data_IF_419368029829
#
_entry.id   IF_419368029829
#
_cell.length_a   1.000
_cell.length_b   1.000
_cell.length_c   1.000
_cell.angle_alpha   90.00
_cell.angle_beta   90.00
_cell.angle_gamma   90.00
#
_symmetry.space_group_name_H-M   'P 1'
#
loop_
_entity.id
_entity.type
_entity.pdbx_description
1 polymer ?
#
# COMPACT_ATOMS: atom_id res chain seq x y z
N UNK A 1 -7.29 -10.99 17.47
CA UNK A 1 -5.64 -11.72 18.14
C UNK A 1 -5.52 -10.50 18.72
N UNK A 2 -5.35 -10.88 20.34
CA UNK A 2 -4.91 -9.60 21.52
C UNK A 2 -3.65 -8.72 20.71
N UNK A 3 -3.45 -7.68 20.08
CA UNK A 3 -2.31 -7.08 20.41
C UNK A 3 -1.71 -6.84 21.69
N UNK A 4 -0.44 -7.19 21.34
CA UNK A 4 0.27 -6.85 22.79
C UNK A 4 0.56 -5.43 22.97
N UNK A 5 0.12 -4.83 23.64
CA UNK A 5 0.51 -3.16 24.03
C UNK A 5 2.17 -3.27 23.73
N UNK A 6 2.18 -2.26 22.65
CA UNK A 6 3.52 -1.50 22.10
C UNK A 6 4.20 -2.51 20.97
N UNK A 7 3.25 -3.52 20.57
CA UNK A 7 3.70 -4.25 19.25
C UNK A 7 3.51 -3.01 17.92
N UNK A 8 4.22 -2.97 17.23
CA UNK A 8 3.38 -2.64 16.07
C UNK A 8 4.16 -3.06 14.31
N UNK A 9 3.40 -2.74 13.69
CA UNK A 9 4.14 -3.48 12.09
C UNK A 9 5.18 -2.38 11.77
N UNK A 10 6.43 -2.44 12.07
CA UNK A 10 7.40 -1.49 11.81
C UNK A 10 8.21 -2.52 10.71
N UNK A 11 8.15 -2.31 9.55
CA UNK A 11 8.92 -3.55 8.99
C UNK A 11 10.11 -3.05 8.15
N UNK A 12 11.33 -3.13 8.15
CA UNK A 12 12.77 -2.59 7.82
C UNK A 12 12.54 -3.02 6.26
N UNK A 13 13.12 -2.08 5.30
CA UNK A 13 12.97 -1.37 3.74
C UNK A 13 12.90 -3.25 3.47
N UNK A 14 14.30 -4.01 3.58
CA UNK A 14 14.18 -5.46 3.21
C UNK A 14 13.01 -6.51 3.24
N UNK A 15 12.17 -6.21 4.49
CA UNK A 15 11.22 -6.87 4.36
C UNK A 15 9.91 -6.10 4.01
N UNK A 16 9.96 -4.83 3.68
CA UNK A 16 8.84 -4.51 2.83
C UNK A 16 9.25 -5.08 1.44
N UNK A 17 10.57 -5.10 0.61
CA UNK A 17 10.76 -6.22 -0.51
C UNK A 17 10.85 -7.31 -0.02
N UNK A 18 11.26 -8.46 0.72
CA UNK A 18 10.68 -9.29 0.62
C UNK A 18 9.16 -9.66 0.54
N UNK A 19 8.05 -9.08 1.10
CA UNK A 19 6.67 -9.02 1.42
C UNK A 19 6.48 -8.85 -0.09
N UNK A 20 6.79 -7.83 -0.86
CA UNK A 20 6.71 -7.54 -2.48
C UNK A 20 6.73 -8.31 -3.33
N UNK A 21 8.29 -9.23 -3.03
CA UNK A 21 8.44 -10.32 -3.82
C UNK A 21 7.10 -11.54 -3.51
N UNK A 22 6.97 -11.75 -2.27
CA UNK A 22 6.19 -12.83 -1.96
C UNK A 22 4.74 -12.80 -3.00
N UNK A 23 4.51 -11.11 -2.49
CA UNK A 23 3.14 -10.82 -3.11
C UNK A 23 3.20 -10.85 -5.11
N UNK A 24 4.22 -10.52 -5.59
CA UNK A 24 4.32 -11.05 -6.72
C UNK A 24 4.50 -12.37 -7.23
N UNK A 25 5.27 -13.17 -6.57
CA UNK A 25 5.46 -14.53 -7.05
C UNK A 25 3.78 -15.31 -6.64
N UNK A 26 2.83 -15.11 -5.92
CA UNK A 26 1.69 -15.32 -5.91
C UNK A 26 0.51 -14.15 -5.56
N UNK A 27 0.15 -14.01 -6.61
CA UNK A 27 -1.09 -12.97 -6.55
C UNK A 27 -1.77 -12.90 -5.46
N UNK A 28 -1.99 -14.48 -4.78
CA UNK A 28 -3.10 -14.80 -4.17
C UNK A 28 -2.56 -14.98 -2.08
N UNK A 29 -0.96 -14.34 -2.17
CA UNK A 29 -0.69 -13.93 -0.86
C UNK A 29 -1.40 -12.71 -0.08
N UNK A 30 -2.16 -13.18 0.70
CA UNK A 30 -2.40 -12.39 1.97
C UNK A 30 -1.66 -11.80 2.76
N UNK A 31 -1.63 -10.37 3.53
CA UNK A 31 -0.86 -10.69 5.04
C UNK A 31 -1.98 -9.86 5.81
N UNK A 32 -1.92 -10.08 6.96
CA UNK A 32 -2.69 -9.51 7.81
C UNK A 32 -2.85 -8.04 7.94
N UNK A 33 -1.73 -7.13 7.89
CA UNK A 33 -1.81 -5.82 8.16
C UNK A 33 -1.73 -4.97 7.02
N UNK A 34 -1.36 -5.60 5.82
CA UNK A 34 -1.24 -4.65 4.46
C UNK A 34 -2.45 -5.44 3.50
N UNK A 35 -3.26 -4.23 2.86
CA UNK A 35 -4.38 -4.81 2.54
C UNK A 35 -4.15 -4.31 0.96
N UNK A 36 -4.98 -5.63 -0.56
CA UNK A 36 -4.61 -4.95 -1.51
C UNK A 36 -5.59 -4.08 -2.14
N UNK A 37 -5.11 -3.06 -3.09
CA UNK A 37 -5.74 -2.10 -3.47
C UNK A 37 -5.81 -1.93 -4.75
N UNK A 38 -7.01 -1.68 -5.69
CA UNK A 38 -6.22 -1.59 -7.49
C UNK A 38 -5.88 -0.63 -7.77
N UNK A 39 -6.14 0.58 -7.60
CA UNK A 39 -5.26 1.80 -7.78
C UNK A 39 -5.30 2.76 -6.51
N UNK A 40 -4.12 3.05 -5.48
CA UNK A 40 -4.46 3.78 -4.71
C UNK A 40 -4.04 5.29 -5.23
N UNK A 41 -4.15 5.27 -6.50
CA UNK A 41 -4.13 6.53 -6.86
C UNK A 41 -5.39 7.31 -7.32
N UNK A 42 -6.15 6.79 -7.22
CA UNK A 42 -7.92 6.57 -6.78
C UNK A 42 -8.17 7.56 -6.09
N UNK A 43 -7.66 7.16 -5.25
CA UNK A 43 -7.81 7.65 -3.45
C UNK A 43 -7.56 9.19 -2.84
N UNK A 44 -8.17 9.97 -2.14
CA UNK A 44 -7.50 10.91 -2.10
C UNK A 44 -6.53 10.41 -0.22
N UNK A 45 -5.54 11.00 -0.04
CA UNK A 45 -4.76 10.85 0.54
C UNK A 45 -5.54 10.58 2.58
N UNK A 46 -6.25 11.77 2.51
CA UNK A 46 -7.38 11.45 3.62
C UNK A 46 -8.50 9.99 3.97
N UNK A 47 -8.03 9.65 2.93
CA UNK A 47 -9.09 8.50 2.41
C UNK A 47 -8.47 6.79 2.89
N UNK A 48 -7.41 7.39 2.58
CA UNK A 48 -6.42 5.95 2.91
C UNK A 48 -6.46 5.67 4.13
N UNK A 49 -6.27 6.23 5.19
CA UNK A 49 -6.13 6.00 6.54
C UNK A 49 -7.97 5.01 6.72
N UNK A 50 -8.61 5.15 6.62
CA UNK A 50 -10.43 4.47 6.29
C UNK A 50 -9.80 3.78 5.28
N UNK A 51 -9.68 3.41 4.51
CA UNK A 51 -9.05 2.18 3.64
C UNK A 51 -8.25 1.03 4.13
N UNK A 52 -7.52 1.42 4.63
CA UNK A 52 -6.45 -0.08 6.06
C UNK A 52 -7.40 -0.57 6.68
N UNK A 53 -7.01 -2.19 6.58
CA UNK A 53 -7.21 -3.27 7.12
C UNK A 53 -7.12 -3.14 8.51
N UNK A 54 -5.81 -2.37 9.10
CA UNK A 54 -5.17 -2.61 10.64
C UNK A 54 -6.21 -1.40 11.38
N UNK A 55 -6.75 -2.34 12.52
CA UNK A 55 -7.20 -1.68 13.19
C UNK A 55 -7.10 -0.70 13.98
N UNK A 56 -4.97 -0.94 14.27
CA UNK A 56 -4.25 -0.23 15.19
C UNK A 56 -4.08 1.10 14.76
N UNK A 57 -3.85 1.99 16.12
CA UNK A 57 -3.94 3.12 15.88
C UNK A 57 -2.48 4.06 15.53
N UNK A 58 -2.26 3.01 14.10
CA UNK A 58 -0.34 3.25 13.71
C UNK A 58 -0.77 4.27 12.47
N UNK A 59 0.07 4.96 12.57
CA UNK A 59 0.40 6.63 11.57
C UNK A 59 0.30 6.17 10.55
N UNK A 60 0.85 5.09 9.85
CA UNK A 60 1.51 4.46 8.43
C UNK A 60 0.86 2.93 8.20
N UNK A 61 -0.20 3.24 6.79
CA UNK A 61 -0.23 2.24 6.40
C UNK A 61 -0.22 1.90 4.95
N UNK A 62 -0.20 0.65 4.82
CA UNK A 62 0.48 -0.33 4.06
C UNK A 62 -0.17 -0.72 2.86
N UNK A 63 -0.32 -0.90 1.84
CA UNK A 63 -0.82 -1.22 0.54
C UNK A 63 0.19 -2.14 -0.32
N UNK A 64 -0.72 -3.01 -1.04
CA UNK A 64 -0.40 -3.72 -2.56
C UNK A 64 -0.93 -3.19 -3.00
N UNK A 65 -0.43 -3.01 -4.08
CA UNK A 65 -1.44 -1.85 -5.99
C UNK A 65 -0.24 -2.35 -6.78
N UNK A 66 -1.18 -2.74 -7.90
CA UNK A 66 -0.50 -3.10 -9.35
C UNK A 66 -0.36 -1.45 -9.53
N UNK A 67 1.12 -0.51 -10.08
CA UNK A 67 0.79 0.52 -10.54
C UNK A 67 0.27 0.39 -12.11
N UNK A 68 -0.93 1.61 -12.29
CA UNK A 68 -1.08 2.37 -13.32
C UNK A 68 -0.23 2.84 -14.18
N UNK A 69 0.28 2.91 -15.53
CA UNK A 69 1.14 3.57 -16.10
C UNK A 69 0.49 3.91 -17.50
N UNK A 70 0.76 5.13 -17.66
CA UNK A 70 0.22 5.79 -19.02
C UNK A 70 0.01 5.39 -20.42
N UNK A 71 1.10 4.02 -20.24
CA UNK A 71 1.17 3.78 -21.31
C UNK A 71 1.76 2.42 -21.13
N UNK A 72 1.23 0.90 -22.34
CA UNK A 72 1.81 -0.07 -21.84
C UNK A 72 3.30 -0.44 -21.67
N UNK A 73 4.30 0.62 -22.35
CA UNK A 73 5.90 0.50 -21.95
C UNK A 73 6.61 1.63 -21.35
N UNK A 74 5.13 2.50 -21.05
CA UNK A 74 5.72 3.89 -19.97
C UNK A 74 6.48 3.56 -18.79
N UNK A 75 7.40 4.10 -18.33
CA UNK A 75 7.87 4.19 -16.63
C UNK A 75 6.98 5.35 -16.02
N UNK A 76 6.10 5.77 -16.98
CA UNK A 76 5.36 7.14 -16.13
C UNK A 76 4.25 6.51 -15.15
N UNK A 77 4.01 6.86 -14.19
CA UNK A 77 3.21 5.82 -13.25
C UNK A 77 1.67 6.80 -13.56
N UNK A 78 0.62 6.39 -13.41
CA UNK A 78 -0.98 7.48 -13.30
C UNK A 78 -0.63 7.93 -11.96
N UNK A 79 -0.35 9.55 -11.09
CA UNK A 79 -0.46 9.81 -9.98
C UNK A 79 -1.91 10.94 -9.63
N UNK A 80 -2.94 10.59 -10.53
CA UNK A 80 -3.74 11.75 -9.98
C UNK A 80 -4.90 10.95 -9.33
N UNK A 81 -5.26 11.86 -8.73
CA UNK A 81 -6.40 11.58 -7.44
C UNK A 81 -7.40 12.86 -8.20
N UNK A 82 -8.37 13.22 -7.76
CA UNK A 82 -9.71 13.57 -7.64
C UNK A 82 -9.89 15.16 -7.71
N UNK A 83 -9.20 15.17 -6.40
CA UNK A 83 -8.38 16.61 -6.19
C UNK A 83 -7.39 17.24 -6.63
N UNK A 84 -6.88 16.23 -6.78
CA UNK A 84 -4.92 16.75 -6.72
C UNK A 84 -3.95 15.66 -7.67
N UNK A 85 -2.58 15.75 -7.58
CA UNK A 85 -1.75 14.72 -7.34
C UNK A 85 -0.48 14.26 -6.81
N UNK A 86 -0.03 12.54 -6.83
CA UNK A 86 1.21 12.87 -6.25
C UNK A 86 2.59 13.07 -6.91
N UNK A 87 3.52 13.86 -6.33
CA UNK A 87 4.35 14.90 -6.85
C UNK A 87 5.49 13.87 -6.34
N UNK A 88 6.38 13.38 -7.34
CA UNK A 88 7.81 12.86 -7.14
C UNK A 88 8.21 13.58 -6.81
N UNK A 89 9.01 13.31 -5.21
CA UNK A 89 10.27 14.50 -4.48
C UNK A 89 11.52 13.46 -4.63
#
# INVERSE_FOLDING_TARGET
MESLMGFRFQPSNEQIICLLEKKRLNPRFLHHTIKDIDDICSLEPWDLAGASKTESEDQVCYFFYKPYYKYKESTRAHRRTNAGYWKVT
#
